data_IF_408809026340
#
_entry.id   IF_408809026340
#
_cell.length_a   1.000
_cell.length_b   1.000
_cell.length_c   1.000
_cell.angle_alpha   90.00
_cell.angle_beta   90.00
_cell.angle_gamma   90.00
#
_symmetry.space_group_name_H-M   'P 1'
#
loop_
_entity.id
_entity.type
_entity.pdbx_description
1 polymer ?
#
# COMPACT_ATOMS: atom_id res chain seq x y z
N UNK A 1 2.30 2.70 -14.94
CA UNK A 1 2.37 1.43 -15.58
C UNK A 1 1.83 0.12 -14.59
N UNK A 2 1.99 -0.27 -13.56
CA UNK A 2 0.99 -1.11 -13.37
C UNK A 2 -0.71 -0.78 -13.00
N UNK A 3 -1.29 0.05 -12.61
CA UNK A 3 -2.49 0.77 -12.75
C UNK A 3 -3.07 0.56 -14.19
N UNK A 4 -2.18 1.16 -15.13
CA UNK A 4 -2.63 0.85 -17.10
C UNK A 4 -2.68 -0.42 -17.05
N UNK A 5 -1.87 -1.41 -16.61
CA UNK A 5 -2.13 -2.74 -16.89
C UNK A 5 -3.12 -3.09 -15.86
N UNK A 6 -3.95 -3.38 -15.07
CA UNK A 6 -4.69 -3.14 -14.07
C UNK A 6 -4.15 -4.24 -12.63
N UNK A 7 -3.25 -4.39 -12.45
CA UNK A 7 -2.67 -4.96 -11.17
C UNK A 7 -2.47 -4.09 -10.13
N UNK A 8 -2.38 -2.91 -10.29
CA UNK A 8 -2.40 -1.72 -8.92
C UNK A 8 -3.76 -0.90 -9.19
N UNK A 9 -4.51 -0.87 -7.52
CA UNK A 9 -5.45 -0.21 -7.19
C UNK A 9 -5.85 0.51 -6.14
N UNK A 10 -6.07 1.80 -5.56
CA UNK A 10 -6.23 2.45 -4.62
C UNK A 10 -4.88 3.28 -4.94
N UNK A 11 -4.32 4.14 -5.96
CA UNK A 11 -3.57 4.54 -5.76
C UNK A 11 -3.46 6.10 -4.97
N UNK A 12 -3.90 6.80 -4.79
CA UNK A 12 -4.25 7.60 -3.52
C UNK A 12 -3.57 7.05 -2.17
N UNK A 13 -4.52 5.72 -1.82
CA UNK A 13 -3.62 4.83 -0.50
C UNK A 13 -2.54 4.49 -0.49
N UNK A 14 -2.27 3.96 -1.85
CA UNK A 14 -1.00 3.31 -2.26
C UNK A 14 0.47 4.82 -1.90
N UNK A 15 0.10 5.97 -2.27
CA UNK A 15 0.70 7.13 -1.81
C UNK A 15 0.76 7.60 -0.24
N UNK A 16 -0.29 7.83 0.14
CA UNK A 16 -0.09 7.54 1.96
C UNK A 16 0.53 6.59 2.26
N UNK A 17 0.38 5.42 1.62
CA UNK A 17 1.30 4.49 2.44
C UNK A 17 3.01 4.76 2.22
N UNK A 18 3.23 5.03 1.07
CA UNK A 18 4.84 5.66 0.77
C UNK A 18 5.42 6.97 1.80
N UNK A 19 4.41 7.92 1.65
CA UNK A 19 4.55 9.02 3.04
C UNK A 19 4.69 8.57 4.32
N UNK A 20 3.62 7.56 4.98
CA UNK A 20 3.82 7.38 6.07
C UNK A 20 5.13 6.51 6.26
N UNK A 21 5.39 5.47 5.27
CA UNK A 21 6.66 4.86 5.09
C UNK A 21 8.19 6.03 5.20
N UNK A 22 8.29 7.44 4.46
CA UNK A 22 9.21 7.92 5.05
C UNK A 22 9.30 8.25 5.90
N UNK A 23 8.20 8.89 6.55
CA UNK A 23 8.00 9.43 8.16
C UNK A 23 8.45 8.16 9.23
N UNK A 24 8.45 6.96 8.91
CA UNK A 24 9.20 5.94 9.80
C UNK A 24 10.50 6.09 10.30
N UNK A 25 11.36 7.02 9.31
CA UNK A 25 12.23 7.44 9.64
C UNK A 25 13.06 8.49 10.41
N UNK A 26 11.93 9.07 10.79
CA UNK A 26 11.86 10.11 11.44
C UNK A 26 11.09 10.32 12.58
N UNK A 27 11.00 9.33 13.13
CA UNK A 27 9.51 9.08 13.89
C UNK A 27 10.07 9.76 15.05
N UNK A 28 9.85 10.75 15.74
CA UNK A 28 10.06 11.41 16.73
C UNK A 28 8.80 11.46 18.07
N UNK A 29 8.01 11.20 17.24
CA UNK A 29 6.34 11.56 17.75
C UNK A 29 5.69 10.48 17.77
N UNK A 30 5.45 9.83 19.04
CA UNK A 30 4.88 8.30 19.43
C UNK A 30 2.90 9.20 18.86
N UNK A 31 2.46 9.85 18.87
CA UNK A 31 1.54 10.04 18.19
C UNK A 31 1.19 9.45 17.06
N UNK A 32 2.20 10.13 15.78
CA UNK A 32 2.09 10.06 14.85
C UNK A 32 2.63 8.59 14.04
N UNK A 33 3.85 7.93 15.39
CA UNK A 33 3.76 6.13 15.06
C UNK A 33 2.15 5.57 14.98
N UNK A 34 1.23 5.60 16.14
CA UNK A 34 0.12 5.41 17.04
C UNK A 34 -1.00 5.14 15.21
N UNK A 35 -1.01 6.44 14.98
CA UNK A 35 -1.91 6.54 13.59
C UNK A 35 -1.41 6.16 12.51
N UNK A 36 0.08 5.85 11.87
CA UNK A 36 0.68 5.10 11.07
C UNK A 36 0.38 3.98 11.16
N UNK A 37 0.40 3.15 12.18
CA UNK A 37 0.53 1.64 12.68
C UNK A 37 -1.12 1.36 12.61
N UNK A 38 -2.26 2.16 13.12
CA UNK A 38 -3.43 2.34 12.71
C UNK A 38 -3.61 2.27 11.16
N UNK A 39 -3.11 2.78 10.33
CA UNK A 39 -3.24 3.06 8.94
C UNK A 39 -3.23 1.86 8.24
N UNK A 40 -1.77 1.31 9.11
CA UNK A 40 -1.54 -0.22 8.16
C UNK A 40 -2.42 -1.19 8.33
N UNK A 41 -2.79 -1.50 9.44
CA UNK A 41 -3.34 -2.43 10.00
C UNK A 41 -4.75 -2.67 9.18
N UNK A 42 -5.37 -0.95 9.48
CA UNK A 42 -6.67 -0.88 9.12
C UNK A 42 -7.00 -0.89 7.44
N UNK A 43 -5.81 -0.12 6.36
CA UNK A 43 -5.95 0.20 5.19
C UNK A 43 -5.01 -0.90 4.36
N UNK A 44 -3.60 -0.37 4.75
CA UNK A 44 -2.61 -0.51 3.88
C UNK A 44 -2.26 -2.02 3.53
N UNK A 45 -2.62 -3.02 4.71
CA UNK A 45 -2.59 -4.49 4.52
C UNK A 45 -3.52 -5.04 3.52
N UNK A 46 -4.96 -4.34 3.47
CA UNK A 46 -6.09 -4.90 2.43
C UNK A 46 -5.67 -4.50 1.53
N UNK A 47 -5.20 -3.33 1.16
CA UNK A 47 -5.26 -2.88 -0.18
C UNK A 47 -3.81 -3.80 -0.99
N UNK A 48 -3.14 -3.67 -0.25
CA UNK A 48 -1.58 -4.76 -0.52
C UNK A 48 -2.05 -6.24 -1.19
N UNK A 49 -2.84 -6.82 -0.22
CA UNK A 49 -3.45 -8.11 -0.38
C UNK A 49 -4.69 -8.24 -1.95
N UNK A 50 -4.83 -7.09 -1.70
CA UNK A 50 -5.76 -6.75 -3.17
C UNK A 50 -4.97 -6.60 -4.62
N UNK A 51 -3.99 -5.50 -4.71
CA UNK A 51 -3.31 -5.79 -5.48
C UNK A 51 -2.18 -6.63 -5.68
N UNK A 52 -1.58 -7.64 -4.83
CA UNK A 52 -0.68 -8.72 -4.74
C UNK A 52 -2.01 -10.20 -5.15
N UNK A 53 -3.25 -10.01 -5.59
CA UNK A 53 -4.24 -10.85 -6.00
C UNK A 53 -3.95 -10.43 -7.56
N UNK A 54 -4.15 -9.45 -7.73
CA UNK A 54 -4.45 -8.63 -9.22
C UNK A 54 -3.56 -9.06 -10.21
N UNK A 55 -1.65 -8.86 -9.32
CA UNK A 55 -0.90 -8.96 -9.74
C UNK A 55 -0.46 -10.85 -10.18
N UNK A 56 -0.61 -11.58 -9.32
CA UNK A 56 -0.92 -12.90 -9.40
C UNK A 56 -1.72 -13.55 -10.65
N UNK A 57 -2.73 -12.54 -10.81
CA UNK A 57 -4.00 -12.76 -12.19
C UNK A 57 -3.24 -12.69 -13.21
N UNK A 58 -3.08 -11.49 -13.28
CA UNK A 58 -1.87 -10.57 -14.25
C UNK A 58 -0.88 -11.35 -14.86
N UNK A 59 0.09 -11.78 -14.16
CA UNK A 59 1.19 -13.03 -14.38
C UNK A 59 0.22 -14.12 -15.09
N UNK A 60 -0.45 -14.59 -14.40
CA UNK A 60 -1.01 -16.31 -14.52
C UNK A 60 -1.84 -15.82 -16.00
N UNK A 61 -2.01 -14.40 -17.14
CA UNK A 61 -3.01 -14.18 -18.21
C UNK A 61 -1.39 -14.36 -18.99
N UNK A 62 -0.10 -13.76 -18.87
CA UNK A 62 0.84 -13.52 -19.84
C UNK A 62 1.21 -14.68 -20.10
N UNK A 63 0.61 -16.42 -19.22
CA UNK A 63 1.23 -17.72 -19.94
C UNK A 63 0.62 -17.97 -20.91
#
# INVERSE_FOLDING_TARGET
EGAHRGFLTGGELLLDMLEDRNKTSHIYDESTANEIFKRIKQKYINLMEENLKLFAAYLASEK
#
